data_IF_583842756149
#
_entry.id   IF_583842756149
#
_cell.length_a   1.000
_cell.length_b   1.000
_cell.length_c   1.000
_cell.angle_alpha   90.00
_cell.angle_beta   90.00
_cell.angle_gamma   90.00
#
_symmetry.space_group_name_H-M   'P 1'
#
loop_
_entity.id
_entity.type
_entity.pdbx_description
1 polymer ?
#
# COMPACT_ATOMS: atom_id res chain seq x y z
N UNK A 1 3.49 -10.64 -11.71
CA UNK A 1 3.35 -11.02 -9.92
C UNK A 1 2.71 -9.67 -9.74
N UNK A 2 1.62 -9.58 -8.84
CA UNK A 2 1.24 -8.64 -8.15
C UNK A 2 1.21 -8.96 -6.46
N UNK A 3 1.71 -8.78 -5.74
CA UNK A 3 1.91 -8.88 -4.60
C UNK A 3 1.69 -7.80 -3.83
N UNK A 4 1.37 -8.10 -2.39
CA UNK A 4 1.19 -7.01 -1.33
C UNK A 4 2.04 -7.68 -0.24
N UNK A 5 2.64 -7.10 0.13
CA UNK A 5 4.04 -7.42 1.05
C UNK A 5 3.75 -6.97 2.21
N UNK A 6 4.05 -7.94 3.42
CA UNK A 6 4.26 -7.88 4.79
C UNK A 6 5.08 -8.28 5.71
N UNK A 7 5.87 -7.49 5.93
CA UNK A 7 6.98 -7.65 7.12
C UNK A 7 7.47 -6.62 8.19
N UNK A 8 6.45 -7.00 9.26
CA UNK A 8 6.34 -5.72 10.38
C UNK A 8 7.99 -6.13 10.98
N UNK A 9 8.63 -7.23 10.79
CA UNK A 9 9.88 -7.28 11.57
C UNK A 9 10.66 -6.61 11.24
N UNK A 10 11.17 -6.40 9.55
CA UNK A 10 11.29 -5.59 8.37
C UNK A 10 10.99 -4.76 7.31
N UNK A 11 10.11 -3.59 7.61
CA UNK A 11 9.64 -2.45 6.77
C UNK A 11 10.34 -1.96 5.57
N UNK A 12 11.21 -0.78 6.94
CA UNK A 12 12.08 0.06 5.41
C UNK A 12 13.11 -0.73 4.74
N UNK A 13 13.02 -0.71 3.50
CA UNK A 13 13.95 -1.44 2.63
C UNK A 13 13.41 -2.85 2.03
N UNK A 14 12.32 -3.20 3.11
CA UNK A 14 11.89 -4.42 2.66
C UNK A 14 11.40 -4.69 0.52
N UNK A 15 10.30 -3.78 0.16
CA UNK A 15 10.51 -3.60 -1.38
C UNK A 15 11.72 -3.48 -2.03
N UNK A 16 12.10 -2.78 -1.67
CA UNK A 16 13.26 -2.75 -2.41
C UNK A 16 14.68 -3.85 -2.52
N UNK A 17 14.47 -4.74 -1.21
CA UNK A 17 14.90 -6.29 -1.41
C UNK A 17 13.97 -7.06 -2.19
N UNK A 18 13.01 -7.06 -2.29
CA UNK A 18 11.99 -7.97 -3.00
C UNK A 18 11.86 -7.34 -4.93
N UNK A 19 11.85 -5.90 -5.13
CA UNK A 19 12.60 -5.59 -6.23
C UNK A 19 13.99 -5.93 -6.72
N UNK A 20 14.78 -6.10 -5.75
CA UNK A 20 15.85 -6.83 -6.66
C UNK A 20 16.30 -8.56 -6.48
N UNK A 21 15.32 -9.46 -5.79
CA UNK A 21 14.73 -10.77 -6.11
C UNK A 21 13.78 -10.56 -7.71
N UNK A 22 12.76 -9.73 -7.86
CA UNK A 22 12.19 -9.64 -8.81
C UNK A 22 13.60 -9.98 -10.16
N UNK A 23 14.48 -8.74 -10.26
CA UNK A 23 15.34 -8.12 -11.33
C UNK A 23 15.97 -9.53 -11.73
N UNK A 24 16.32 -10.14 -10.46
CA UNK A 24 17.62 -11.22 -10.28
C UNK A 24 16.83 -12.50 -11.23
N UNK A 25 15.61 -12.64 -11.10
CA UNK A 25 14.97 -14.04 -11.66
C UNK A 25 13.91 -13.39 -13.06
N UNK A 26 14.23 -11.62 -13.11
CA UNK A 26 13.90 -11.66 -14.77
C UNK A 26 12.16 -11.62 -14.91
N UNK A 27 11.41 -11.55 -13.52
CA UNK A 27 10.10 -11.32 -13.52
C UNK A 27 9.80 -10.29 -13.50
N UNK A 28 8.64 -9.90 -14.09
CA UNK A 28 7.65 -8.09 -13.49
C UNK A 28 6.97 -8.41 -12.71
N UNK A 29 6.61 -7.31 -11.73
CA UNK A 29 5.94 -7.17 -10.79
C UNK A 29 5.43 -6.05 -10.34
N UNK A 30 4.52 -6.08 -9.52
CA UNK A 30 3.61 -4.45 -9.00
C UNK A 30 3.71 -5.11 -7.70
N UNK A 31 4.62 -4.14 -6.48
CA UNK A 31 4.28 -4.72 -5.25
C UNK A 31 3.99 -3.31 -4.39
N UNK A 32 3.68 -3.46 -3.39
CA UNK A 32 3.44 -2.39 -2.19
C UNK A 32 3.50 -2.71 -0.56
N UNK A 33 3.91 -2.22 0.18
CA UNK A 33 3.77 -2.53 1.45
C UNK A 33 2.51 -2.36 2.17
N UNK A 34 2.22 -3.55 2.76
CA UNK A 34 0.61 -3.85 3.03
C UNK A 34 0.58 -2.89 4.71
N UNK A 35 0.26 -1.98 4.88
CA UNK A 35 0.06 -1.09 5.70
C UNK A 35 -1.21 -1.66 6.45
N UNK A 36 -0.37 -1.71 8.31
CA UNK A 36 -1.44 -2.09 8.77
C UNK A 36 -1.36 -1.47 10.37
N UNK A 37 -2.17 -1.23 11.00
CA UNK A 37 -2.00 -1.20 12.88
C UNK A 37 -2.23 -2.31 13.43
N UNK A 38 -2.17 -3.10 13.16
CA UNK A 38 -2.33 -4.97 14.01
C UNK A 38 -1.19 -4.99 15.11
N UNK A 39 -0.05 -4.67 14.26
CA UNK A 39 0.86 -4.85 15.38
C UNK A 39 1.63 -3.75 16.20
N UNK A 40 2.24 -2.77 15.11
CA UNK A 40 3.26 -1.83 16.44
C UNK A 40 2.34 -0.76 16.19
N UNK A 41 0.84 -0.79 15.96
CA UNK A 41 -0.18 0.47 15.94
C UNK A 41 -0.08 1.63 15.10
N UNK A 42 -0.43 2.91 15.37
CA UNK A 42 0.06 3.65 14.06
C UNK A 42 1.51 4.28 13.85
N UNK A 43 2.31 3.89 14.73
CA UNK A 43 3.48 3.80 14.09
C UNK A 43 4.37 2.72 12.82
N UNK A 44 3.58 1.64 13.05
CA UNK A 44 3.71 0.48 12.22
C UNK A 44 3.09 1.16 10.88
N UNK A 45 1.80 1.46 11.04
CA UNK A 45 1.16 2.03 10.38
C UNK A 45 2.06 3.00 9.27
N UNK A 46 2.22 4.36 10.31
CA UNK A 46 3.37 5.04 9.42
C UNK A 46 4.38 4.54 8.56
N UNK A 47 5.15 3.71 9.19
CA UNK A 47 6.51 3.08 8.98
C UNK A 47 5.82 2.43 7.47
N UNK A 48 5.03 1.45 7.74
CA UNK A 48 4.75 1.14 6.28
C UNK A 48 4.17 1.80 4.95
N UNK A 49 3.67 3.39 5.68
CA UNK A 49 3.15 4.39 4.42
C UNK A 49 5.04 4.95 4.08
N UNK A 50 5.18 5.22 4.89
CA UNK A 50 6.79 5.53 4.60
C UNK A 50 7.79 4.88 3.50
N UNK A 51 7.77 3.61 3.98
CA UNK A 51 7.94 2.57 2.83
C UNK A 51 7.33 2.16 1.44
N UNK A 52 6.10 2.70 1.76
CA UNK A 52 5.40 2.79 0.46
C UNK A 52 6.03 3.63 -0.88
N UNK A 53 6.04 5.21 0.18
CA UNK A 53 6.40 6.43 -0.82
C UNK A 53 8.03 6.79 -1.09
N UNK A 54 9.07 5.46 -0.27
CA UNK A 54 10.15 5.41 -0.81
C UNK A 54 10.37 4.61 -1.93
N UNK A 55 9.78 3.59 -1.96
CA UNK A 55 9.69 2.76 -2.79
C UNK A 55 9.05 3.26 -4.05
N UNK A 56 8.16 3.58 -3.99
CA UNK A 56 7.48 5.07 -5.14
C UNK A 56 8.65 5.82 -5.90
N UNK A 57 9.25 6.65 -4.88
CA UNK A 57 10.11 7.29 -5.64
C UNK A 57 11.77 6.73 -5.67
N UNK A 58 11.89 5.34 -5.39
CA UNK A 58 12.81 4.74 -5.80
C UNK A 58 12.71 4.09 -7.25
N UNK A 59 11.50 4.00 -7.74
CA UNK A 59 11.21 2.99 -9.01
C UNK A 59 10.83 3.97 -9.99
N UNK A 60 10.52 5.55 -9.71
CA UNK A 60 10.57 6.81 -10.52
C UNK A 60 11.75 7.14 -10.81
N UNK A 61 12.52 7.57 -9.69
CA UNK A 61 14.34 7.66 -10.11
C UNK A 61 15.28 6.86 -10.98
N UNK A 62 14.83 5.56 -10.97
CA UNK A 62 15.67 4.34 -11.74
C UNK A 62 14.72 4.72 -13.11
N UNK A 63 13.66 4.50 -12.56
CA UNK A 63 13.32 4.68 -14.90
C UNK A 63 13.51 6.67 -15.09
N UNK A 64 13.63 7.27 -14.58
CA UNK A 64 14.16 8.31 -15.22
C UNK A 64 15.41 8.41 -15.62
N UNK A 65 16.13 7.18 -14.85
CA UNK A 65 17.83 7.01 -15.54
C UNK A 65 18.08 6.58 -16.05
N UNK A 66 17.38 5.54 -16.60
CA UNK A 66 17.51 4.51 -17.75
C UNK A 66 17.81 3.68 -17.37
N UNK A 67 19.20 3.21 -16.63
CA UNK A 67 20.09 2.61 -15.62
C UNK A 67 19.31 0.94 -15.61
N UNK A 68 18.32 1.02 -15.22
CA UNK A 68 17.91 -0.12 -14.87
C UNK A 68 16.74 -1.24 -15.67
N UNK A 69 16.77 -2.24 -15.86
CA UNK A 69 15.33 -2.96 -16.38
C UNK A 69 14.06 -2.74 -15.66
N UNK A 70 12.89 -1.40 -16.14
CA UNK A 70 11.91 -1.41 -15.87
C UNK A 70 10.76 -2.86 -15.43
N UNK A 71 11.16 -3.27 -14.73
CA UNK A 71 10.56 -4.97 -14.62
C UNK A 71 9.23 -4.59 -13.43
N UNK A 72 9.68 -3.74 -12.53
CA UNK A 72 8.75 -3.49 -11.07
C UNK A 72 8.57 -1.71 -10.64
N UNK A 73 7.25 -2.11 -10.74
CA UNK A 73 6.37 -0.97 -10.66
C UNK A 73 5.77 -0.79 -9.14
N UNK A 74 5.27 0.85 -8.50
CA UNK A 74 4.67 0.74 -6.94
C UNK A 74 3.35 1.16 -6.90
N UNK A 75 2.81 0.52 -5.70
CA UNK A 75 1.31 1.05 -5.15
C UNK A 75 1.66 1.30 -4.42
N UNK A 76 0.31 2.35 -3.94
CA UNK A 76 0.11 2.44 -2.41
C UNK A 76 -0.83 1.29 -2.07
N UNK A 77 -0.44 0.32 -0.47
CA UNK A 77 -0.36 -0.48 -0.52
C UNK A 77 -1.35 -0.34 1.74
N UNK A 78 -2.21 -0.98 1.44
CA UNK A 78 -2.74 -1.37 2.86
C UNK A 78 -3.53 -2.78 2.74
N UNK A 79 -3.88 -3.15 4.04
CA UNK A 79 -4.42 -4.60 4.03
C UNK A 79 -5.54 -4.75 4.23
N UNK A 80 -6.66 -4.15 4.79
CA UNK A 80 -8.06 -4.33 4.61
C UNK A 80 -8.39 -3.02 5.60
N UNK A 81 -9.86 -2.48 5.20
CA UNK A 81 -10.41 -1.21 6.14
C UNK A 81 -10.03 -1.76 7.36
N UNK A 82 -10.72 -2.52 7.73
CA UNK A 82 -10.99 -3.07 9.36
C UNK A 82 -9.38 -3.17 9.93
N UNK A 83 -8.57 -2.66 9.13
CA UNK A 83 -7.10 -3.14 10.20
C UNK A 83 -6.23 -1.72 9.74
N UNK A 84 -7.13 -0.74 9.49
CA UNK A 84 -6.51 0.41 9.01
C UNK A 84 -7.29 1.75 9.82
N UNK A 85 -7.18 2.50 10.74
CA UNK A 85 -7.47 3.59 11.56
C UNK A 85 -8.24 4.93 10.55
N UNK A 86 -8.73 5.52 10.46
CA UNK A 86 -9.23 6.32 9.68
C UNK A 86 -7.96 7.48 9.65
N UNK A 87 -7.02 7.74 10.68
CA UNK A 87 -5.77 8.52 10.99
C UNK A 87 -4.75 7.67 9.16
N UNK A 88 -5.05 6.49 9.63
CA UNK A 88 -4.06 5.77 8.59
C UNK A 88 -4.71 6.24 6.91
N UNK A 89 -5.97 5.98 7.01
CA UNK A 89 -6.67 6.28 5.61
C UNK A 89 -6.12 7.56 5.65
N UNK A 90 -5.97 8.70 6.17
CA UNK A 90 -5.68 9.93 5.59
C UNK A 90 -4.20 9.74 4.98
N UNK A 91 -3.08 9.29 5.85
CA UNK A 91 -1.40 8.82 5.40
C UNK A 91 -1.54 8.49 4.25
N UNK A 92 -2.59 7.55 4.09
CA UNK A 92 -2.72 6.50 2.70
C UNK A 92 -2.83 8.18 1.23
N UNK A 93 -3.83 8.48 1.52
CA UNK A 93 -4.49 9.72 1.07
C UNK A 93 -3.32 10.81 0.92
N UNK A 94 -2.69 11.41 1.64
CA UNK A 94 -1.29 12.08 1.23
C UNK A 94 -0.27 10.78 0.49
N UNK A 95 -0.22 10.02 0.82
CA UNK A 95 0.88 9.28 -0.25
C UNK A 95 0.90 9.11 -1.26
N UNK A 96 -0.69 8.51 -1.77
CA UNK A 96 -1.61 8.71 -3.03
C UNK A 96 -0.98 10.21 -3.84
N UNK A 97 -1.36 10.98 -3.05
CA UNK A 97 -1.10 12.58 -3.64
C UNK A 97 0.40 12.52 -3.93
N UNK A 98 1.03 12.71 -2.99
CA UNK A 98 2.60 12.49 -2.99
C UNK A 98 3.23 11.64 -4.53
N UNK A 99 2.92 10.63 -4.30
CA UNK A 99 3.54 9.85 -5.47
C UNK A 99 2.72 9.67 -6.96
N UNK A 100 1.73 9.68 -6.70
CA UNK A 100 0.97 9.58 -8.22
C UNK A 100 0.14 8.14 -8.33
N UNK A 101 0.95 7.19 -7.68
CA UNK A 101 0.08 5.75 -7.66
C UNK A 101 -1.33 5.50 -6.96
N UNK A 102 -2.31 4.56 -7.38
CA UNK A 102 -3.13 4.01 -6.85
C UNK A 102 -2.90 3.21 -5.54
N UNK A 103 -4.34 2.75 -5.13
CA UNK A 103 -4.43 2.08 -3.80
C UNK A 103 -4.40 0.41 -4.14
N UNK A 104 -3.55 -0.13 -3.46
CA UNK A 104 -3.83 -1.47 -3.50
C UNK A 104 -4.53 -1.92 -2.45
N UNK A 105 -5.80 -2.27 -2.11
CA UNK A 105 -6.31 -2.93 -0.65
C UNK A 105 -7.31 -4.22 -0.75
N UNK A 106 -7.61 -4.92 0.45
CA UNK A 106 -8.10 -6.16 0.35
C UNK A 106 -9.63 -5.25 0.89
N UNK A 107 -11.11 -5.55 -0.11
CA UNK A 107 -11.81 -5.31 -0.36
C UNK A 107 -12.98 -6.46 -0.26
N UNK A 108 -13.45 -6.38 0.99
CA UNK A 108 -14.82 -7.14 0.73
C UNK A 108 -14.32 -8.40 0.49
N UNK A 109 -13.42 -9.05 1.12
CA UNK A 109 -13.02 -10.44 0.87
C UNK A 109 -13.85 -11.36 1.83
N UNK A 110 -14.08 -10.79 3.26
CA UNK A 110 -15.11 -11.61 4.03
C UNK A 110 -16.56 -10.86 4.60
N UNK A 111 -17.38 -11.25 4.57
CA UNK A 111 -18.52 -10.48 5.47
C UNK A 111 -18.24 -9.88 6.39
N UNK A 112 -17.08 -10.18 7.27
CA UNK A 112 -16.61 -9.45 8.46
C UNK A 112 -16.22 -8.40 7.88
N UNK A 113 -15.30 -7.92 6.91
CA UNK A 113 -15.27 -6.50 6.46
C UNK A 113 -16.37 -5.47 6.19
N UNK A 114 -17.77 -5.54 5.92
CA UNK A 114 -18.78 -5.09 5.65
C UNK A 114 -19.15 -4.81 6.90
N UNK A 115 -19.39 -5.90 8.31
CA UNK A 115 -20.33 -5.81 9.57
C UNK A 115 -19.10 -4.89 10.22
N UNK A 116 -18.03 -5.05 10.47
CA UNK A 116 -17.11 -4.47 10.99
C UNK A 116 -17.29 -3.04 10.33
N UNK A 117 -17.32 -2.97 9.03
CA UNK A 117 -17.19 -0.78 8.74
C UNK A 117 -18.62 -0.80 9.37
N UNK A 118 -19.76 -1.31 9.53
CA UNK A 118 -21.05 -1.13 10.12
C UNK A 118 -20.94 -0.65 11.49
N UNK A 119 -20.32 -1.71 12.59
CA UNK A 119 -20.20 -1.60 13.71
C UNK A 119 -19.02 -0.45 14.30
N UNK A 120 -18.48 -0.38 13.44
CA UNK A 120 -17.18 0.97 13.57
C UNK A 120 -17.69 1.94 13.48
N UNK A 121 -18.15 2.38 12.23
CA UNK A 121 -17.92 3.25 11.35
C UNK A 121 -19.35 3.66 10.83
N UNK A 122 -20.85 3.11 11.37
CA UNK A 122 -21.80 3.66 10.87
C UNK A 122 -21.78 3.50 8.72
N UNK A 123 -21.24 2.69 8.70
CA UNK A 123 -20.78 2.77 6.62
C UNK A 123 -20.22 1.58 5.99
N UNK A 124 -21.32 1.66 5.18
CA UNK A 124 -20.08 0.80 4.08
C UNK A 124 -18.96 0.72 3.81
N UNK A 125 -17.77 -0.44 3.92
CA UNK A 125 -16.13 0.14 3.71
C UNK A 125 -16.13 0.92 2.30
N UNK A 126 -16.78 0.63 1.07
CA UNK A 126 -16.74 1.53 -0.23
C UNK A 126 -16.63 3.31 0.38
N UNK A 127 -18.34 2.93 1.03
CA UNK A 127 -18.53 4.76 0.98
C UNK A 127 -17.22 5.41 2.02
N UNK A 128 -16.93 4.21 3.20
CA UNK A 128 -16.13 4.99 3.88
C UNK A 128 -14.46 5.28 3.70
N UNK A 129 -14.18 4.48 2.61
CA UNK A 129 -12.70 4.79 1.82
C UNK A 129 -13.18 5.89 0.43
N UNK A 130 -14.40 6.19 0.27
CA UNK A 130 -14.85 7.44 -0.99
C UNK A 130 -14.36 8.84 0.03
N UNK A 131 -15.30 8.78 1.05
CA UNK A 131 -15.23 9.78 2.02
C UNK A 131 -13.42 10.63 2.36
N UNK A 132 -12.65 9.23 2.14
CA UNK A 132 -11.06 9.78 2.35
C UNK A 132 -10.41 9.95 1.03
N UNK A 133 -11.86 9.97 0.17
CA UNK A 133 -11.29 9.90 -1.30
C UNK A 133 -10.12 8.68 -1.98
N UNK A 134 -9.83 7.63 -0.95
CA UNK A 134 -9.36 6.52 -1.87
C UNK A 134 -9.81 5.61 -2.59
N UNK A 135 -10.81 6.36 -3.27
CA UNK A 135 -11.14 5.42 -4.26
C UNK A 135 -10.63 6.35 -5.66
N UNK A 136 -9.94 5.41 -6.82
CA UNK A 136 -9.83 6.52 -7.93
C UNK A 136 -10.03 5.31 -9.58
N UNK A 137 -9.49 5.82 -10.49
CA UNK A 137 -9.66 5.16 -11.86
C UNK A 137 -7.81 4.65 -12.02
N UNK A 138 -6.96 5.05 -10.84
CA UNK A 138 -5.82 4.24 -10.89
C UNK A 138 -5.02 2.93 -10.43
N UNK A 139 -4.58 2.12 -11.49
CA UNK A 139 -3.97 0.89 -10.85
C UNK A 139 -3.44 1.01 -9.68
#
# INVERSE_FOLDING_TARGET
>A
MIDHHASPNYIAGSLKTLRDGFLKAGLRGMTCYETTDRNGGLKELEAGVEENIAFAELIDSERKSGKSRYLVEAHIGAHAPFTVADEGLKMLREAIKKTGRGLHIHAAEDSYDVSFSHDKYGKDLLIRLGEFDLIDEKP
#
